data_IF_761684199268
#
_entry.id   IF_761684199268
#
_cell.length_a   1.000
_cell.length_b   1.000
_cell.length_c   1.000
_cell.angle_alpha   90.00
_cell.angle_beta   90.00
_cell.angle_gamma   90.00
#
_symmetry.space_group_name_H-M   'P 1'
#
loop_
_entity.id
_entity.type
_entity.pdbx_description
1 polymer ?
#
# COMPACT_ATOMS: atom_id res chain seq x y z
N UNK A 1 15.64 -3.90 1.64
CA UNK A 1 14.89 -3.55 2.38
C UNK A 1 13.55 -4.52 2.94
N UNK A 2 13.28 -4.78 3.92
CA UNK A 2 12.16 -6.00 3.68
C UNK A 2 10.58 -4.66 4.05
N UNK A 3 9.81 -5.54 2.77
CA UNK A 3 8.97 -5.09 3.33
C UNK A 3 7.38 -5.64 4.41
N UNK A 4 6.54 -4.92 4.22
CA UNK A 4 5.65 -5.61 5.47
C UNK A 4 4.36 -5.39 5.12
N UNK A 5 3.48 -6.66 4.76
CA UNK A 5 2.35 -6.80 4.55
C UNK A 5 1.31 -6.78 5.99
N UNK A 6 -0.03 -5.40 5.36
CA UNK A 6 -0.88 -5.21 6.35
C UNK A 6 -1.70 -5.74 5.59
N UNK A 7 -3.11 -6.05 6.68
CA UNK A 7 -4.84 -6.12 6.67
C UNK A 7 -5.44 -4.92 7.39
N UNK A 8 -6.80 -4.47 6.93
CA UNK A 8 -7.71 -4.02 7.61
C UNK A 8 -9.27 -4.22 7.24
N UNK A 9 -10.00 -3.70 8.12
CA UNK A 9 -11.78 -3.84 7.82
C UNK A 9 -11.86 -3.16 6.41
N UNK A 10 -11.49 -2.14 5.88
CA UNK A 10 -11.61 -1.68 4.44
C UNK A 10 -10.67 -2.10 3.36
N UNK A 11 -9.44 -2.42 4.03
CA UNK A 11 -9.14 -3.14 2.50
C UNK A 11 -8.32 -4.50 3.04
N UNK A 12 -8.36 -5.11 1.81
CA UNK A 12 -7.68 -6.64 2.02
C UNK A 12 -6.47 -6.62 2.38
N UNK A 13 -5.57 -5.82 1.69
CA UNK A 13 -4.11 -6.03 1.81
C UNK A 13 -3.67 -4.72 1.82
N UNK A 14 -2.27 -4.57 2.43
CA UNK A 14 -1.66 -3.27 2.13
C UNK A 14 0.09 -3.78 1.78
N UNK A 15 0.80 -3.20 1.40
CA UNK A 15 2.30 -3.25 1.17
C UNK A 15 2.97 -1.44 1.68
N UNK A 16 3.68 -2.03 2.38
CA UNK A 16 4.63 -0.62 3.10
C UNK A 16 5.99 -0.85 2.97
N UNK A 17 6.63 0.04 2.93
CA UNK A 17 7.81 0.26 2.96
C UNK A 17 8.57 0.10 4.79
N UNK A 18 7.37 0.79 5.32
CA UNK A 18 7.64 0.90 6.60
C UNK A 18 6.83 -0.25 8.04
N UNK A 19 7.23 -0.58 8.83
CA UNK A 19 6.89 -1.67 9.72
C UNK A 19 5.62 -1.45 10.53
N UNK A 20 5.50 0.23 10.53
CA UNK A 20 4.74 0.65 11.16
C UNK A 20 3.26 1.46 10.07
N UNK A 21 3.57 1.03 9.16
CA UNK A 21 2.25 1.66 8.15
C UNK A 21 2.09 2.93 7.85
N UNK A 22 2.78 3.32 8.23
CA UNK A 22 3.08 4.95 8.27
C UNK A 22 3.02 5.89 6.65
N UNK A 23 2.20 6.16 6.52
CA UNK A 23 1.56 7.10 4.88
C UNK A 23 0.41 5.89 4.17
N UNK A 24 -0.49 4.84 5.56
CA UNK A 24 -1.26 4.05 4.88
C UNK A 24 -2.64 4.94 4.55
N UNK A 25 -3.86 4.92 4.27
CA UNK A 25 -4.59 5.08 4.42
C UNK A 25 -5.61 4.86 5.63
N UNK A 26 -6.17 5.88 6.59
CA UNK A 26 -6.54 5.98 7.81
C UNK A 26 -7.67 4.61 8.03
N UNK A 27 -6.44 3.98 8.91
CA UNK A 27 -7.39 2.52 9.64
C UNK A 27 -6.75 2.03 10.08
N UNK A 28 -7.54 1.30 10.84
CA UNK A 28 -6.88 0.05 11.65
C UNK A 28 -6.09 -0.87 11.19
N UNK A 29 -4.62 -0.76 10.55
CA UNK A 29 -4.01 -2.01 10.30
C UNK A 29 -3.62 -2.77 11.16
N UNK A 30 -3.56 -4.17 10.60
CA UNK A 30 -2.94 -5.15 11.17
C UNK A 30 -1.70 -5.72 10.50
N UNK A 31 -0.36 -5.54 10.69
CA UNK A 31 0.76 -6.45 10.32
C UNK A 31 0.57 -7.48 10.43
N UNK A 32 0.24 -8.21 9.14
CA UNK A 32 0.44 -9.74 8.70
C UNK A 32 1.84 -10.33 8.96
N UNK A 33 2.65 -9.92 8.10
CA UNK A 33 4.06 -10.22 8.05
C UNK A 33 5.35 -9.41 7.15
N UNK A 34 6.00 -9.34 8.04
CA UNK A 34 7.29 -9.20 7.39
C UNK A 34 7.69 -9.96 5.64
N UNK A 35 7.95 -9.62 4.45
CA UNK A 35 8.11 -10.08 3.28
C UNK A 35 9.09 -9.91 2.58
N UNK A 36 10.16 -10.31 2.06
CA UNK A 36 10.98 -10.01 1.16
C UNK A 36 10.88 -9.41 -0.02
N UNK A 37 10.99 -8.68 -0.94
CA UNK A 37 10.58 -7.67 -1.93
C UNK A 37 10.88 -8.43 -3.03
N UNK A 38 11.84 -9.65 -3.40
CA UNK A 38 11.94 -10.74 -3.92
C UNK A 38 11.18 -11.92 -4.26
N UNK A 39 9.80 -12.16 -2.65
CA UNK A 39 8.75 -12.67 -3.16
C UNK A 39 7.68 -12.02 -3.83
N UNK A 40 7.61 -10.81 -3.95
CA UNK A 40 6.95 -9.79 -4.48
C UNK A 40 6.70 -9.47 -6.27
N UNK A 41 5.90 -9.34 -6.47
CA UNK A 41 5.92 -9.03 -8.02
C UNK A 41 6.43 -7.22 -8.04
N UNK A 42 7.39 -7.16 -8.49
CA UNK A 42 8.37 -6.50 -9.06
C UNK A 42 7.29 -4.69 -9.25
N UNK A 43 6.59 -4.94 -10.07
CA UNK A 43 5.56 -3.76 -10.02
C UNK A 43 5.10 -3.12 -8.79
N UNK A 44 4.56 -4.01 -7.74
CA UNK A 44 4.26 -3.69 -6.57
C UNK A 44 5.58 -2.64 -6.19
N UNK A 45 6.80 -3.93 -6.14
CA UNK A 45 8.34 -2.81 -5.14
C UNK A 45 8.42 -1.60 -5.72
N UNK A 46 8.22 -1.45 -7.25
CA UNK A 46 8.52 -0.56 -7.51
C UNK A 46 7.61 0.70 -7.15
N UNK A 47 6.69 0.81 -7.08
CA UNK A 47 5.17 1.50 -6.32
C UNK A 47 5.90 1.86 -4.97
N UNK A 48 6.31 0.85 -4.24
CA UNK A 48 6.41 0.81 -2.82
C UNK A 48 7.43 2.05 -2.88
N UNK A 49 8.46 1.34 -3.42
CA UNK A 49 9.84 2.35 -3.75
C UNK A 49 9.50 3.61 -4.21
N UNK A 50 8.52 3.87 -4.78
CA UNK A 50 8.34 5.59 -5.01
C UNK A 50 7.28 5.97 -4.72
N UNK A 51 5.94 5.76 -3.69
CA UNK A 51 5.49 6.44 -3.07
C UNK A 51 5.35 5.76 -1.76
N UNK A 52 5.81 4.50 -1.57
CA UNK A 52 6.24 4.18 0.14
C UNK A 52 5.46 3.41 0.67
N UNK A 53 4.13 3.36 -0.08
CA UNK A 53 2.90 1.67 -0.06
C UNK A 53 2.46 1.51 -1.13
N UNK A 54 1.18 0.80 -1.09
CA UNK A 54 0.40 0.04 -2.43
C UNK A 54 -0.56 -0.34 -1.23
N UNK A 55 -2.14 -0.30 -1.77
CA UNK A 55 -2.88 -1.57 -1.32
C UNK A 55 -4.05 -1.47 -2.39
N UNK A 56 -4.57 -3.03 -1.63
CA UNK A 56 -5.73 -3.36 -2.16
C UNK A 56 -7.07 -3.24 -2.16
N UNK A 57 -8.41 -3.24 -2.62
CA UNK A 57 -9.28 -2.67 -2.16
C UNK A 57 -10.28 -3.58 -3.04
N UNK A 58 -11.02 -4.64 -2.49
CA UNK A 58 -11.66 -5.32 -3.54
C UNK A 58 -12.99 -4.82 -3.49
N UNK A 59 -13.46 -4.98 -4.93
CA UNK A 59 -14.37 -4.26 -5.70
C UNK A 59 -13.89 -2.82 -6.39
N UNK A 60 -13.18 -2.21 -6.28
CA UNK A 60 -12.44 -1.39 -7.04
C UNK A 60 -11.34 -1.95 -8.21
N UNK A 61 -11.28 -2.03 -9.20
CA UNK A 61 -10.24 -1.99 -10.45
C UNK A 61 -8.43 -1.39 -9.80
N UNK A 62 -7.67 -2.26 -9.84
CA UNK A 62 -6.42 -2.46 -9.90
C UNK A 62 -5.95 -0.75 -10.58
N UNK A 63 -6.59 -0.82 -11.54
CA UNK A 63 -6.47 0.84 -12.11
C UNK A 63 -6.73 2.03 -11.10
N UNK A 64 -8.00 1.45 -10.30
CA UNK A 64 -7.75 2.62 -9.51
C UNK A 64 -6.92 2.24 -7.95
N UNK A 65 -6.88 1.19 -7.89
CA UNK A 65 -5.56 1.44 -7.02
C UNK A 65 -4.04 1.81 -7.13
N UNK A 66 -4.22 2.51 -8.45
CA UNK A 66 -3.23 2.95 -9.16
C UNK A 66 -3.31 4.62 -8.87
N UNK A 67 -4.34 4.89 -8.77
CA UNK A 67 -5.23 6.13 -8.71
C UNK A 67 -5.10 6.63 -6.93
N UNK A 68 -5.29 5.67 -6.53
CA UNK A 68 -5.51 5.81 -4.65
C UNK A 68 -4.23 6.60 -4.11
N UNK A 69 -3.17 6.22 -4.58
CA UNK A 69 -1.54 6.96 -4.15
C UNK A 69 -1.53 8.10 -5.07
N UNK A 70 -1.71 8.64 -6.14
CA UNK A 70 -2.10 9.65 -6.50
C UNK A 70 -3.08 10.91 -6.09
N UNK A 71 -4.34 10.65 -5.45
CA UNK A 71 -4.95 11.60 -4.85
C UNK A 71 -4.46 12.06 -3.35
N UNK A 72 -3.31 12.56 -3.49
CA UNK A 72 -3.00 13.57 -2.53
C UNK A 72 -3.94 14.91 -2.76
N UNK A 73 -4.18 15.35 -1.88
CA UNK A 73 -4.99 16.53 -1.55
C UNK A 73 -5.12 17.21 -3.37
N UNK A 74 -6.23 17.74 -3.66
CA UNK A 74 -6.75 18.59 -4.63
C UNK A 74 -5.66 19.25 -4.86
N UNK A 75 -4.68 19.92 -5.53
CA UNK A 75 -4.26 21.62 -5.31
C UNK A 75 -5.12 22.20 -5.27
N UNK A 76 -5.07 23.42 -3.91
CA UNK A 76 -6.24 24.23 -3.68
C UNK A 76 -5.36 25.41 -4.34
N UNK A 77 -6.23 26.12 -5.28
CA UNK A 77 -5.59 27.40 -6.12
C UNK A 77 -4.85 27.13 -7.04
#
# INVERSE_FOLDING_TARGET
MPLYLFTNAQFSLAVCADGEGRGLPPGDWTLLKEVDPAEIDAAIVARVAAEGHWYYRPGRSPADAAQGAADGPPPEK
#
